data_IF_810781514663
#
_entry.id   IF_810781514663
#
_cell.length_a   1.000
_cell.length_b   1.000
_cell.length_c   1.000
_cell.angle_alpha   90.00
_cell.angle_beta   90.00
_cell.angle_gamma   90.00
#
_symmetry.space_group_name_H-M   'P 1'
#
loop_
_entity.id
_entity.type
_entity.pdbx_description
1 polymer ?
#
# COMPACT_ATOMS: atom_id res chain seq x y z
N UNK A 1 19.95 13.52 -1.79
CA UNK A 1 19.04 12.65 -1.66
C UNK A 1 18.86 12.12 0.30
N UNK A 2 17.85 12.12 1.10
CA UNK A 2 17.81 11.48 2.20
C UNK A 2 18.58 10.47 2.86
N UNK A 3 19.30 10.31 4.08
CA UNK A 3 20.03 9.16 4.17
C UNK A 3 19.21 8.15 4.75
N UNK A 4 18.14 8.93 5.85
CA UNK A 4 16.78 8.23 6.20
C UNK A 4 15.65 8.30 5.25
N UNK A 5 14.84 7.00 4.85
CA UNK A 5 13.70 7.24 4.43
C UNK A 5 12.66 7.47 5.44
N UNK A 6 11.32 7.82 4.82
CA UNK A 6 10.35 7.52 5.90
C UNK A 6 10.00 6.45 6.62
N UNK A 7 10.23 5.58 5.85
CA UNK A 7 9.88 3.98 6.69
C UNK A 7 10.13 4.28 7.97
N UNK A 8 11.58 5.18 8.46
CA UNK A 8 11.97 5.18 9.58
C UNK A 8 10.97 5.48 10.73
N UNK A 9 9.62 6.29 10.47
CA UNK A 9 8.56 7.08 10.93
C UNK A 9 7.62 5.89 11.01
N UNK A 10 7.67 5.24 11.19
CA UNK A 10 6.51 3.97 11.06
C UNK A 10 6.96 3.59 12.43
N UNK A 11 5.74 3.62 13.26
CA UNK A 11 5.29 3.01 14.46
C UNK A 11 5.56 2.24 14.88
N UNK A 12 4.70 1.31 13.97
CA UNK A 12 4.62 -0.19 14.28
C UNK A 12 5.10 -0.93 13.64
N UNK A 13 5.01 -2.21 14.95
CA UNK A 13 6.22 -3.38 14.04
C UNK A 13 5.51 -4.11 13.05
N UNK A 14 5.52 -3.95 11.62
CA UNK A 14 5.44 -4.75 10.60
C UNK A 14 6.24 -5.41 9.28
N UNK A 15 6.30 -6.11 8.70
CA UNK A 15 7.24 -6.87 7.53
C UNK A 15 6.38 -5.68 6.55
N UNK A 16 7.67 -5.06 5.88
CA UNK A 16 7.20 -4.18 4.51
C UNK A 16 8.25 -5.13 3.59
N UNK A 17 7.41 -5.50 2.80
CA UNK A 17 7.30 -6.62 1.42
C UNK A 17 7.89 -5.29 0.42
N UNK A 18 8.80 -5.19 -0.36
CA UNK A 18 8.69 -4.32 -1.72
C UNK A 18 9.19 -5.39 -2.51
N UNK A 19 7.78 -5.12 -3.55
CA UNK A 19 8.14 -5.93 -4.61
C UNK A 19 8.46 -5.39 -5.84
N UNK A 20 9.41 -5.75 -6.76
CA UNK A 20 9.48 -4.94 -8.36
C UNK A 20 8.79 -6.08 -9.29
N UNK A 21 8.60 -5.17 -9.27
CA UNK A 21 7.62 -5.22 -11.34
C UNK A 21 8.32 -5.26 -12.47
N UNK A 22 8.90 -5.83 -13.47
CA UNK A 22 9.70 -5.80 -14.55
C UNK A 22 8.59 -4.68 -15.62
N UNK A 23 9.21 -3.64 -15.98
CA UNK A 23 9.11 -2.59 -17.22
C UNK A 23 10.01 -2.46 -18.21
N UNK A 24 9.64 -2.08 -19.28
CA UNK A 24 10.47 -1.45 -20.39
C UNK A 24 10.40 0.02 -20.52
N UNK A 25 9.52 0.47 -19.71
CA UNK A 25 9.78 2.03 -20.02
C UNK A 25 9.06 2.93 -18.12
N UNK A 26 9.48 3.95 -18.31
CA UNK A 26 8.65 4.64 -17.39
C UNK A 26 7.02 4.51 -17.07
N UNK A 27 6.15 4.54 -18.55
CA UNK A 27 4.63 4.52 -18.75
C UNK A 27 4.73 3.00 -17.84
N UNK A 28 4.88 2.45 -16.59
CA UNK A 28 4.36 1.07 -16.60
C UNK A 28 3.32 0.61 -15.65
N UNK A 29 2.36 1.59 -16.42
CA UNK A 29 0.95 1.46 -16.09
C UNK A 29 0.52 0.35 -16.07
N UNK A 30 0.23 -0.24 -17.51
CA UNK A 30 0.05 -1.65 -17.85
C UNK A 30 0.45 -2.30 -17.53
N UNK A 31 1.95 -2.43 -17.34
CA UNK A 31 2.87 -3.80 -16.88
C UNK A 31 2.39 -4.10 -15.06
N UNK A 32 2.54 -2.70 -14.35
CA UNK A 32 1.74 -2.58 -12.70
C UNK A 32 1.06 -3.37 -12.66
N UNK A 33 -0.17 -3.11 -13.95
CA UNK A 33 -1.50 -3.77 -13.94
C UNK A 33 -2.04 -5.16 -13.62
N UNK A 34 -1.20 -5.21 -14.63
CA UNK A 34 -0.88 -6.89 -15.02
C UNK A 34 0.25 -7.87 -14.20
N UNK A 35 0.58 -7.18 -13.50
CA UNK A 35 1.66 -7.65 -12.52
C UNK A 35 0.75 -7.98 -11.07
N UNK A 36 0.09 -6.92 -10.79
CA UNK A 36 -0.85 -6.61 -9.58
C UNK A 36 -1.98 -7.78 -9.90
N UNK A 37 -2.78 -8.16 -11.01
CA UNK A 37 -3.84 -9.20 -11.07
C UNK A 37 -3.03 -9.98 -11.13
N UNK A 38 -1.97 -10.36 -11.65
CA UNK A 38 -1.35 -11.67 -12.02
C UNK A 38 -0.78 -12.29 -10.71
N UNK A 39 -0.03 -11.14 -9.66
CA UNK A 39 1.02 -11.87 -8.96
C UNK A 39 0.44 -11.35 -7.53
N UNK A 40 -0.45 -9.96 -7.37
CA UNK A 40 -0.71 -9.50 -6.02
C UNK A 40 -1.63 -9.59 -5.51
N UNK A 41 -3.24 -9.83 -6.15
CA UNK A 41 -4.54 -9.74 -6.05
C UNK A 41 -4.73 -10.92 -5.26
N UNK A 42 -4.33 -11.81 -6.31
CA UNK A 42 -4.63 -13.94 -5.53
C UNK A 42 -4.14 -14.34 -4.68
N UNK A 43 -3.44 -13.25 -3.49
CA UNK A 43 -2.86 -13.74 -2.72
C UNK A 43 -4.04 -13.09 -1.64
N UNK A 44 -4.64 -12.05 -1.98
CA UNK A 44 -5.27 -11.66 -1.03
C UNK A 44 -6.89 -12.24 -1.61
N UNK A 45 -7.16 -12.28 -2.32
CA UNK A 45 -8.46 -12.94 -2.73
C UNK A 45 -9.19 -13.95 -1.93
N UNK A 46 -8.27 -15.06 -1.69
CA UNK A 46 -8.94 -15.90 -0.53
C UNK A 46 -9.52 -15.56 0.50
N UNK A 47 -10.97 -16.03 0.94
CA UNK A 47 -12.08 -15.59 1.40
C UNK A 47 -11.42 -15.60 3.43
N UNK A 48 -10.39 -16.21 3.60
CA UNK A 48 -9.79 -15.15 4.97
C UNK A 48 -8.93 -14.16 4.96
N UNK A 49 -8.83 -13.56 4.20
CA UNK A 49 -8.00 -12.29 3.74
C UNK A 49 -9.22 -11.13 3.61
N UNK A 50 -8.99 -10.29 4.84
CA UNK A 50 -10.01 -9.21 4.92
C UNK A 50 -9.49 -8.19 4.87
N UNK A 51 -10.44 -6.74 5.21
CA UNK A 51 -9.73 -5.97 5.87
C UNK A 51 -7.97 -5.19 5.04
N UNK A 52 -8.15 -5.16 3.50
CA UNK A 52 -7.12 -4.84 2.91
C UNK A 52 -7.52 -4.05 2.08
N UNK A 53 -6.49 -2.88 2.66
CA UNK A 53 -6.65 -1.12 2.13
C UNK A 53 -5.96 -1.15 0.77
N UNK A 54 -5.66 -0.74 -0.36
CA UNK A 54 -5.12 -0.83 -1.88
C UNK A 54 -5.24 0.97 -1.91
N UNK A 55 -3.59 1.54 -1.54
CA UNK A 55 -3.04 2.50 -1.77
C UNK A 55 -3.05 2.73 -2.88
N UNK A 56 -3.48 3.90 -3.72
CA UNK A 56 -3.54 4.37 -5.10
C UNK A 56 -3.17 5.77 -5.63
N UNK A 57 -1.87 6.23 -5.70
CA UNK A 57 -1.18 7.28 -6.24
C UNK A 57 -1.57 8.26 -7.19
N UNK A 58 -2.34 7.05 -8.27
CA UNK A 58 -2.97 7.43 -9.48
C UNK A 58 -4.17 7.65 -9.47
N UNK A 59 -4.96 8.26 -9.92
CA UNK A 59 -6.46 8.38 -10.12
C UNK A 59 -6.85 6.99 -11.41
N UNK A 60 -5.70 7.52 -12.66
CA UNK A 60 -6.40 6.59 -13.68
C UNK A 60 -6.23 4.82 -13.34
N UNK A 61 -4.97 4.91 -12.74
CA UNK A 61 -4.70 3.45 -12.64
C UNK A 61 -6.11 2.83 -11.46
N UNK A 62 -6.66 3.97 -10.10
CA UNK A 62 -7.48 3.70 -9.70
C UNK A 62 -8.99 3.39 -10.19
N UNK A 63 -9.04 4.44 -11.57
CA UNK A 63 -10.20 3.40 -11.90
C UNK A 63 -10.31 2.38 -12.71
N UNK A 64 -9.60 2.12 -13.27
CA UNK A 64 -8.56 0.78 -13.97
C UNK A 64 -8.96 -0.09 -12.92
N UNK A 65 -8.39 -0.56 -11.51
CA UNK A 65 -8.61 -1.23 -10.41
C UNK A 65 -9.95 -1.61 -10.32
N UNK A 66 -10.81 -0.03 -9.98
CA UNK A 66 -12.07 -0.29 -9.71
C UNK A 66 -13.09 -1.03 -10.72
N UNK A 67 -12.47 -0.65 -11.55
CA UNK A 67 -13.95 -0.89 -12.47
C UNK A 67 -12.91 -2.58 -13.27
N UNK A 68 -12.47 -3.11 -13.17
CA UNK A 68 -12.02 -4.54 -13.02
C UNK A 68 -12.78 -5.13 -11.38
N UNK A 69 -12.21 -4.45 -10.37
CA UNK A 69 -12.80 -5.37 -9.51
C UNK A 69 -14.21 -5.49 -9.34
N UNK A 70 -14.93 -4.47 -10.36
CA UNK A 70 -16.47 -4.40 -9.93
C UNK A 70 -16.90 -5.66 -11.46
N UNK A 71 -15.95 -5.60 -12.38
CA UNK A 71 -16.15 -6.52 -13.38
C UNK A 71 -16.12 -8.09 -13.06
N UNK A 72 -15.31 -8.19 -11.92
CA UNK A 72 -14.75 -9.68 -11.50
C UNK A 72 -16.02 -9.91 -10.14
N UNK A 73 -16.80 -9.06 -9.63
CA UNK A 73 -17.35 -8.84 -8.81
C UNK A 73 -17.08 -9.22 -7.06
N UNK A 74 -15.63 -8.57 -7.33
CA UNK A 74 -14.72 -8.52 -6.02
C UNK A 74 -15.72 -7.95 -4.57
N UNK A 75 -15.77 -8.17 -4.04
CA UNK A 75 -16.12 -7.28 -3.15
C UNK A 75 -15.20 -6.20 -2.12
N UNK A 76 -15.53 -4.94 -2.75
CA UNK A 76 -14.90 -3.49 -2.08
C UNK A 76 -15.68 -2.57 -2.22
N UNK A 77 -14.79 -1.81 -1.19
CA UNK A 77 -15.43 -0.16 -0.85
C UNK A 77 -14.41 0.47 -2.12
N UNK A 78 -14.57 2.06 -2.24
CA UNK A 78 -14.12 2.64 -2.78
C UNK A 78 -14.07 4.25 -1.79
N UNK A 79 -13.03 4.85 -1.73
CA UNK A 79 -13.28 6.27 -0.96
C UNK A 79 -12.16 7.08 -2.18
N UNK A 80 -12.57 8.23 -3.03
CA UNK A 80 -11.47 9.04 -3.81
C UNK A 80 -11.92 10.60 -3.39
N UNK A 81 -11.27 11.08 -3.88
CA UNK A 81 -11.32 12.82 -4.11
C UNK A 81 -12.73 13.37 -4.11
N UNK A 82 -13.46 12.25 -4.94
CA UNK A 82 -14.50 13.02 -5.45
C UNK A 82 -16.14 12.18 -4.48
N UNK A 83 -15.21 11.50 -3.31
CA UNK A 83 -16.48 10.78 -2.56
C UNK A 83 -17.32 11.77 -1.92
N UNK A 84 -18.20 11.68 -1.64
CA UNK A 84 -19.27 12.60 -0.59
C UNK A 84 -18.96 12.21 0.88
N UNK A 85 -19.09 13.21 2.24
CA UNK A 85 -18.97 12.86 3.57
C UNK A 85 -19.87 11.51 3.42
N UNK A 86 -20.92 11.12 3.28
CA UNK A 86 -21.74 9.79 2.96
C UNK A 86 -21.31 8.74 2.45
N UNK A 87 -20.83 8.67 1.48
CA UNK A 87 -20.16 7.78 0.76
C UNK A 87 -18.90 6.85 1.72
N UNK A 88 -18.59 8.34 1.81
CA UNK A 88 -16.79 8.05 3.27
C UNK A 88 -16.99 7.68 4.15
N UNK A 89 -18.18 7.92 5.05
CA UNK A 89 -18.83 7.19 5.91
C UNK A 89 -19.08 5.58 6.15
N UNK A 90 -20.09 5.29 5.21
CA UNK A 90 -20.62 4.15 4.76
C UNK A 90 -19.02 3.04 4.38
N UNK A 91 -18.55 3.69 3.58
CA UNK A 91 -17.62 3.26 3.11
C UNK A 91 -16.60 2.82 4.35
N UNK A 92 -16.08 3.73 4.91
CA UNK A 92 -15.90 3.36 6.29
C UNK A 92 -15.97 2.30 6.97
N UNK A 93 -17.29 2.34 7.49
CA UNK A 93 -18.22 1.71 8.30
C UNK A 93 -18.22 -0.09 7.93
N UNK A 94 -18.54 -0.19 6.37
CA UNK A 94 -18.52 -1.27 5.77
C UNK A 94 -16.63 -2.10 6.07
N UNK A 95 -16.03 -1.55 5.63
CA UNK A 95 -14.50 -2.20 5.79
C UNK A 95 -14.20 -2.04 6.93
N UNK A 96 -14.36 -1.73 7.77
CA UNK A 96 -13.78 -1.67 9.50
C UNK A 96 -14.85 -3.22 10.48
N UNK A 97 -16.02 -3.24 9.37
CA UNK A 97 -16.95 -4.51 9.77
C UNK A 97 -16.39 -5.72 9.12
N UNK A 98 -15.41 -5.76 8.20
CA UNK A 98 -15.16 -6.57 7.71
C UNK A 98 -16.20 -7.20 6.11
N UNK A 99 -17.54 -6.00 6.29
CA UNK A 99 -18.63 -6.77 5.11
C UNK A 99 -17.68 -6.52 3.90
N UNK A 100 -16.89 -5.46 3.37
CA UNK A 100 -15.85 -5.30 2.47
C UNK A 100 -14.75 -5.79 2.31
N UNK A 101 -14.69 -6.92 1.98
CA UNK A 101 -13.09 -7.16 1.73
C UNK A 101 -11.54 -6.23 1.57
N UNK A 102 -11.69 -5.54 0.66
CA UNK A 102 -10.83 -4.69 -0.22
C UNK A 102 -11.49 -3.02 0.42
N UNK A 103 -10.84 -2.12 0.03
CA UNK A 103 -10.81 -0.54 0.37
C UNK A 103 -9.88 0.17 -0.60
N UNK A 104 -10.28 0.38 -2.06
CA UNK A 104 -9.41 1.40 -2.84
C UNK A 104 -9.60 2.89 -2.08
N UNK A 105 -8.23 3.01 -2.01
CA UNK A 105 -8.08 4.50 -0.97
C UNK A 105 -7.02 5.37 -2.13
N UNK A 106 -7.50 6.16 -2.76
CA UNK A 106 -6.48 7.34 -3.32
C UNK A 106 -5.72 8.53 -2.46
N UNK A 107 -4.93 8.78 -2.92
CA UNK A 107 -3.49 9.46 -2.35
C UNK A 107 -3.93 11.24 -2.43
N UNK A 108 -4.55 11.17 -3.73
CA UNK A 108 -5.49 12.47 -3.65
C UNK A 108 -6.33 13.01 -2.55
N UNK A 109 -7.07 11.91 -2.21
CA UNK A 109 -8.14 11.98 -0.63
C UNK A 109 -7.51 12.31 0.74
N UNK A 110 -6.05 10.95 0.83
CA UNK A 110 -5.57 11.05 2.04
C UNK A 110 -4.83 13.18 1.81
N UNK A 111 -4.74 13.35 0.66
CA UNK A 111 -3.67 14.52 0.65
C UNK A 111 -4.91 15.69 1.41
N UNK A 112 -6.19 15.86 0.65
CA UNK A 112 -7.07 17.10 0.94
C UNK A 112 -7.66 16.43 2.44
N UNK A 113 -7.90 15.08 2.90
CA UNK A 113 -8.98 14.97 4.14
C UNK A 113 -8.53 14.31 4.93
N UNK A 114 -6.78 13.88 5.04
CA UNK A 114 -6.23 13.06 6.46
C UNK A 114 -7.14 12.43 7.16
N UNK A 115 -8.23 11.34 6.81
CA UNK A 115 -9.59 10.82 7.94
C UNK A 115 -7.89 9.44 7.56
N UNK A 116 -8.28 8.91 9.07
CA UNK A 116 -7.72 8.15 9.77
C UNK A 116 -8.68 6.39 9.43
N UNK A 117 -8.33 6.12 8.59
CA UNK A 117 -8.83 4.44 8.34
C UNK A 117 -8.77 3.47 9.24
N UNK A 118 -9.83 3.15 9.84
CA UNK A 118 -10.02 2.24 10.74
C UNK A 118 -10.04 0.71 10.75
N UNK A 119 -9.36 -0.33 11.37
CA UNK A 119 -9.36 -1.96 11.05
C UNK A 119 -8.45 -2.58 10.15
N UNK A 120 -7.63 -1.90 9.46
CA UNK A 120 -6.49 -2.27 8.53
C UNK A 120 -6.19 -3.39 8.87
N UNK A 121 -5.64 -5.02 8.03
CA UNK A 121 -5.12 -5.67 8.60
C UNK A 121 -3.72 -5.91 7.29
N UNK A 122 -4.31 -5.55 6.27
CA UNK A 122 -3.29 -5.96 5.29
C UNK A 122 -3.16 -4.60 3.91
N UNK A 123 -1.90 -4.04 4.19
CA UNK A 123 -1.55 -2.65 2.79
C UNK A 123 -0.78 -2.41 2.11
N UNK A 124 -1.37 -2.45 0.83
CA UNK A 124 -0.73 -3.06 -0.37
C UNK A 124 -1.04 -1.51 -1.03
N UNK A 125 0.19 -0.57 -1.44
CA UNK A 125 0.85 0.22 -2.13
C UNK A 125 0.96 -0.11 -3.32
N UNK A 126 -0.06 0.29 -4.02
CA UNK A 126 -0.41 -0.43 -5.54
C UNK A 126 0.52 0.70 -6.11
N UNK A 127 0.79 1.55 -5.94
CA UNK A 127 2.59 2.36 -6.55
C UNK A 127 3.01 3.05 -5.08
N UNK A 128 4.07 3.40 -4.93
CA UNK A 128 5.09 4.12 -4.31
C UNK A 128 4.10 5.81 -4.13
N UNK A 129 4.22 6.32 -3.23
CA UNK A 129 3.49 7.62 -2.82
C UNK A 129 4.41 9.02 -3.31
N UNK A 130 3.50 9.80 -3.63
CA UNK A 130 4.34 10.83 -4.37
C UNK A 130 5.16 11.76 -3.06
N UNK A 131 4.32 11.76 -1.96
CA UNK A 131 4.95 12.26 -0.73
C UNK A 131 5.70 11.02 0.14
N UNK A 132 6.99 11.28 0.65
CA UNK A 132 7.29 9.81 1.81
C UNK A 132 6.88 9.51 2.58
N UNK A 133 6.54 10.82 3.16
CA UNK A 133 5.60 11.08 5.11
C UNK A 133 4.06 10.13 4.91
N UNK A 134 3.67 10.28 3.78
CA UNK A 134 2.33 9.12 2.96
C UNK A 134 2.40 8.29 3.77
N UNK A 135 3.38 7.54 2.94
CA UNK A 135 3.83 5.87 3.39
C UNK A 135 3.64 5.62 4.94
N UNK A 136 4.88 6.12 5.88
CA UNK A 136 5.01 6.29 7.34
C UNK A 136 2.66 6.85 7.87
N UNK A 137 2.37 7.58 7.23
CA UNK A 137 1.01 7.67 7.51
C UNK A 137 0.17 6.61 7.58
N UNK A 138 0.23 6.29 6.63
CA UNK A 138 -1.09 5.28 6.15
C UNK A 138 -0.72 4.08 6.86
N UNK A 139 1.18 3.60 7.14
CA UNK A 139 0.60 2.43 7.60
C UNK A 139 0.53 2.28 9.27
N UNK A 140 1.03 3.73 9.49
CA UNK A 140 0.54 4.20 11.12
C UNK A 140 -0.42 3.83 11.44
N UNK A 141 -1.46 3.82 10.41
CA UNK A 141 -3.35 3.47 9.87
C UNK A 141 -3.66 2.38 10.69
N UNK A 142 -2.93 1.18 10.48
CA UNK A 142 -2.62 -0.14 11.22
C UNK A 142 -2.74 -0.22 12.84
N UNK A 143 -2.61 0.28 13.58
CA UNK A 143 -2.23 0.99 15.22
C UNK A 143 -3.57 1.39 15.45
N UNK A 144 -5.02 1.99 14.29
CA UNK A 144 -6.03 2.57 14.75
C UNK A 144 -7.01 1.81 14.89
N UNK A 145 -7.25 0.69 14.63
CA UNK A 145 -7.94 -0.46 14.74
C UNK A 145 -8.31 -1.29 16.59
N UNK A 146 -7.01 -0.87 16.92
CA UNK A 146 -6.98 -1.12 18.72
C UNK A 146 -7.51 -2.58 18.66
N UNK A 147 -7.66 -3.63 17.95
CA UNK A 147 -7.53 -5.29 17.83
C UNK A 147 -7.48 -6.30 17.33
N UNK A 148 -6.10 -5.86 16.40
CA UNK A 148 -5.27 -6.76 15.86
C UNK A 148 -4.01 -7.07 16.68
N UNK A 149 -3.76 -8.39 16.68
CA UNK A 149 -2.10 -8.75 16.95
C UNK A 149 -1.41 -8.11 16.05
N UNK A 150 -0.46 -7.40 16.58
CA UNK A 150 0.33 -6.91 15.19
C UNK A 150 1.27 -7.43 14.97
N UNK A 151 1.50 -8.94 15.17
CA UNK A 151 2.05 -9.98 14.35
C UNK A 151 1.12 -10.53 13.31
N UNK A 152 0.13 -10.35 12.93
CA UNK A 152 -0.96 -10.21 11.48
C UNK A 152 -0.78 -9.47 10.48
N UNK A 153 0.03 -8.36 10.77
CA UNK A 153 -0.23 -7.14 9.39
C UNK A 153 0.67 -7.74 8.39
N UNK A 154 0.42 -7.00 7.68
CA UNK A 154 1.06 -6.78 6.06
C UNK A 154 1.09 -6.13 5.68
N UNK A 155 2.22 -5.16 4.75
CA UNK A 155 2.38 -4.41 3.97
C UNK A 155 3.55 -4.72 2.45
N UNK A 156 2.42 -4.19 1.40
CA UNK A 156 3.23 -4.83 0.43
C UNK A 156 3.67 -3.74 -0.42
N UNK A 157 4.78 -2.86 -1.26
CA UNK A 157 4.74 -2.02 -1.86
C UNK A 157 5.08 -2.58 -3.43
N UNK A 158 4.51 -2.49 -4.20
CA UNK A 158 4.59 -2.27 -6.05
C UNK A 158 5.55 -1.31 -6.06
N UNK A 159 6.48 -1.41 -7.16
CA UNK A 159 7.35 -0.37 -7.64
C UNK A 159 8.36 -0.88 -8.84
N UNK A 160 8.84 0.26 -10.20
CA UNK A 160 9.50 -0.50 -11.09
C UNK A 160 10.82 0.28 -10.55
N UNK A 161 11.95 -0.62 -11.85
CA UNK A 161 13.45 0.11 -11.47
C UNK A 161 12.96 1.66 -11.98
N UNK A 162 12.08 2.42 -12.29
CA UNK A 162 11.82 3.30 -12.89
C UNK A 162 11.55 4.79 -11.30
N UNK A 163 11.21 3.70 -10.41
CA UNK A 163 10.58 4.62 -9.13
C UNK A 163 11.70 4.87 -8.15
N UNK A 164 12.82 4.77 -8.90
CA UNK A 164 13.63 4.69 -7.65
C UNK A 164 14.09 5.82 -6.96
N UNK A 165 13.92 7.64 -7.46
CA UNK A 165 13.62 8.56 -6.67
C UNK A 165 12.46 8.10 -5.62
N UNK A 166 11.00 7.85 -5.49
CA UNK A 166 10.24 7.56 -4.54
C UNK A 166 10.81 6.61 -3.61
N UNK A 167 11.46 5.53 -4.14
CA UNK A 167 11.82 4.50 -3.63
C UNK A 167 12.99 4.79 -2.07
N UNK A 168 14.03 5.67 -2.67
CA UNK A 168 14.95 6.00 -2.22
C UNK A 168 14.33 7.71 -0.99
N UNK A 169 13.42 7.65 -1.43
CA UNK A 169 12.85 8.57 -0.15
C UNK A 169 12.07 8.08 0.89
N UNK A 170 11.40 6.66 0.31
CA UNK A 170 10.77 5.75 1.49
C UNK A 170 11.82 4.87 2.40
N UNK A 171 12.63 4.04 1.30
CA UNK A 171 13.61 3.24 2.17
C UNK A 171 14.92 4.17 2.42
N UNK A 172 15.52 4.87 1.69
CA UNK A 172 16.32 5.53 2.38
C UNK A 172 17.21 5.21 1.14
N UNK A 173 18.44 6.01 0.38
CA UNK A 173 19.05 6.08 -0.57
C UNK A 173 20.41 4.31 -0.53
N UNK A 174 20.41 4.00 0.52
CA UNK A 174 21.68 2.77 0.44
C UNK A 174 20.54 1.61 0.12
N UNK A 175 19.15 1.31 1.20
CA UNK A 175 18.36 0.31 0.94
C UNK A 175 17.87 0.32 -0.25
N UNK A 176 17.94 1.31 -1.44
CA UNK A 176 17.07 1.60 -2.54
C UNK A 176 18.09 1.13 -3.18
N UNK A 177 19.81 1.29 -3.14
CA UNK A 177 20.16 0.77 -4.36
C UNK A 177 20.70 -0.39 -3.81
N UNK A 178 20.68 -0.76 -2.92
CA UNK A 178 20.34 -2.46 -2.62
C UNK A 178 19.26 -2.82 -3.45
N UNK A 179 18.12 -2.70 -3.23
CA UNK A 179 16.91 -3.37 -4.25
C UNK A 179 17.06 -3.05 -5.81
N UNK A 180 17.47 -2.22 -6.28
CA UNK A 180 17.35 -1.76 -7.58
C UNK A 180 18.47 -2.22 -8.30
N UNK A 181 19.97 -3.24 -7.22
CA UNK A 181 20.72 -3.76 -8.47
C UNK A 181 20.58 -5.44 -7.85
N UNK A 182 20.00 -5.88 -6.93
CA UNK A 182 19.71 -6.99 -6.49
C UNK A 182 19.31 -8.08 -7.66
N UNK A 183 19.55 -8.76 -8.01
CA UNK A 183 19.05 -9.97 -8.72
C UNK A 183 17.45 -9.92 -8.32
N UNK A 184 16.98 -10.39 -7.10
CA UNK A 184 15.57 -10.49 -5.97
C UNK A 184 14.74 -9.65 -6.45
N UNK A 185 13.32 -10.19 -6.97
CA UNK A 185 11.96 -8.88 -7.05
C UNK A 185 11.31 -9.00 -6.05
N UNK A 186 11.52 -9.34 -4.74
CA UNK A 186 11.23 -9.32 -3.88
C UNK A 186 11.85 -9.22 -2.67
N UNK A 187 12.23 -7.91 -1.71
CA UNK A 187 12.95 -7.35 -0.54
C UNK A 187 11.78 -7.32 0.63
N UNK A 188 12.17 -7.65 1.98
CA UNK A 188 11.20 -7.56 2.94
C UNK A 188 12.44 -7.11 4.08
N UNK A 189 11.49 -5.80 4.92
CA UNK A 189 12.46 -5.20 5.77
C UNK A 189 11.36 -5.28 6.77
N UNK A 190 11.66 -5.04 8.32
CA UNK A 190 10.61 -4.94 9.38
C UNK A 190 11.21 -4.05 9.83
N UNK A 191 10.20 -2.94 10.65
CA UNK A 191 10.27 -1.91 11.43
C UNK A 191 10.08 -2.30 12.24
N UNK A 192 10.43 -1.46 13.81
CA UNK A 192 10.18 -1.81 14.98
C UNK A 192 11.11 -3.34 16.47
N UNK A 193 12.18 -3.54 15.04
CA UNK A 193 12.64 -4.25 16.46
C UNK A 193 13.86 -3.69 16.15
N UNK A 194 14.48 -4.08 17.63
CA UNK A 194 15.86 -3.32 18.31
C UNK A 194 16.77 -4.52 18.03
N UNK A 195 17.04 -3.31 16.95
CA UNK A 195 18.83 -3.93 16.55
C UNK A 195 18.85 -3.66 18.04
N UNK A 196 19.55 -5.24 18.04
CA UNK A 196 20.54 -5.69 18.63
C UNK A 196 21.80 -5.76 17.79
N UNK A 197 22.14 -4.69 17.37
CA UNK A 197 23.66 -4.80 17.32
C UNK A 197 24.56 -4.48 18.18
N UNK A 198 25.14 -5.82 18.52
CA UNK A 198 26.15 -6.47 19.00
C UNK A 198 27.90 -6.40 18.35
#
# INVERSE_FOLDING_TARGET
MPETGSICQVLVQLPHVFQMFPSDSFMDHDARFQFFLDKVLPQYRDSVMSHTLIYVPSYFDYVRLRNHMKKEEINFASICEYSSKSEVSRARHFFQKGDHQFLLFTERFHFYKRYTIKGIQNLIFYGLPSYPHFYSEVCNMLAAGGRGEEASWTCTALYSRYDAHKLAAISGVQRAGQMLHSNKTVHLFVTGGEDKAS
#
